data_IF_777602688905
#
_entry.id   IF_777602688905
#
_cell.length_a   1.000
_cell.length_b   1.000
_cell.length_c   1.000
_cell.angle_alpha   90.00
_cell.angle_beta   90.00
_cell.angle_gamma   90.00
#
_symmetry.space_group_name_H-M   'P 1'
#
loop_
_entity.id
_entity.type
_entity.pdbx_description
1 polymer ?
#
# COMPACT_ATOMS: atom_id res chain seq x y z
N UNK A 1 13.23 -17.34 4.47
CA UNK A 1 12.14 -16.20 3.94
C UNK A 1 11.33 -16.30 5.42
N UNK A 2 10.74 -14.93 5.90
CA UNK A 2 9.91 -14.88 7.24
C UNK A 2 8.27 -14.96 6.99
N UNK A 3 8.00 -16.00 7.66
CA UNK A 3 6.69 -16.50 7.64
C UNK A 3 6.39 -15.76 8.92
N UNK A 4 4.76 -15.05 8.96
CA UNK A 4 3.52 -14.95 10.00
C UNK A 4 3.02 -16.19 9.54
N UNK A 5 2.66 -17.04 10.81
CA UNK A 5 1.73 -17.41 11.15
C UNK A 5 0.56 -17.38 11.96
N UNK A 6 -0.47 -17.44 11.62
CA UNK A 6 -2.14 -16.81 11.85
C UNK A 6 -2.58 -17.62 13.03
N UNK A 7 -2.95 -18.35 13.84
CA UNK A 7 -4.18 -19.77 14.63
C UNK A 7 -4.70 -18.82 16.15
N UNK A 8 -5.84 -19.24 15.74
CA UNK A 8 -6.95 -18.89 17.32
C UNK A 8 -6.54 -19.96 18.60
N UNK A 9 -5.86 -18.36 18.70
CA UNK A 9 -5.10 -18.17 20.00
C UNK A 9 -6.46 -18.55 21.63
N UNK A 10 -7.14 -17.62 21.85
CA UNK A 10 -8.16 -17.63 23.33
C UNK A 10 -9.37 -18.72 22.70
N UNK A 11 -9.37 -19.01 22.12
CA UNK A 11 -10.90 -20.12 21.44
C UNK A 11 -10.64 -20.85 20.14
N UNK A 12 -9.25 -21.42 20.07
CA UNK A 12 -8.69 -22.79 19.50
C UNK A 12 -7.40 -23.42 19.74
N UNK A 13 -7.37 -23.34 21.00
CA UNK A 13 -6.48 -24.07 21.77
C UNK A 13 -6.42 -25.96 21.37
N UNK A 14 -8.14 -26.65 21.04
CA UNK A 14 -8.44 -27.42 20.74
C UNK A 14 -7.15 -27.78 19.12
N UNK A 15 -7.14 -26.95 18.82
CA UNK A 15 -6.73 -26.79 17.16
C UNK A 15 -4.71 -27.20 17.39
N UNK A 16 -4.49 -26.97 18.13
CA UNK A 16 -2.78 -26.78 18.59
C UNK A 16 -1.93 -27.73 17.91
N UNK A 17 -2.46 -29.11 17.84
CA UNK A 17 -1.68 -30.30 17.34
C UNK A 17 -1.76 -29.46 15.80
N UNK A 18 -2.80 -29.61 14.74
CA UNK A 18 -2.91 -28.49 13.82
C UNK A 18 -2.01 -27.64 13.64
N UNK A 19 -2.12 -26.39 14.59
CA UNK A 19 -1.05 -25.47 14.08
C UNK A 19 0.58 -26.04 14.27
N UNK A 20 0.82 -26.82 15.00
CA UNK A 20 1.83 -27.37 15.02
C UNK A 20 2.04 -28.26 13.79
N UNK A 21 1.74 -28.93 13.20
CA UNK A 21 1.40 -29.60 11.79
C UNK A 21 1.81 -28.43 10.76
N UNK A 22 1.31 -27.24 10.54
CA UNK A 22 1.38 -26.12 10.09
C UNK A 22 2.47 -25.23 10.06
N UNK A 23 2.85 -25.12 11.56
CA UNK A 23 3.85 -24.35 11.89
C UNK A 23 5.68 -25.23 11.26
N UNK A 24 5.23 -26.87 11.57
CA UNK A 24 6.33 -27.77 10.92
C UNK A 24 6.53 -27.78 9.49
N UNK A 25 5.63 -27.52 9.03
CA UNK A 25 5.25 -27.71 7.46
C UNK A 25 6.16 -26.59 6.96
N UNK A 26 5.52 -25.03 7.54
CA UNK A 26 5.84 -23.85 7.12
C UNK A 26 7.63 -23.63 7.23
N UNK A 27 8.17 -24.09 8.61
CA UNK A 27 9.36 -24.40 8.76
C UNK A 27 10.33 -24.98 7.50
N UNK A 28 9.66 -25.71 7.06
CA UNK A 28 10.27 -26.11 5.60
C UNK A 28 10.97 -25.02 4.48
N UNK A 29 10.06 -23.98 5.23
CA UNK A 29 9.89 -23.13 3.75
C UNK A 29 10.65 -21.91 4.30
N UNK A 30 11.20 -21.44 5.46
CA UNK A 30 11.35 -20.54 6.55
C UNK A 30 11.36 -20.31 7.71
N UNK A 31 11.29 -19.19 8.25
CA UNK A 31 11.36 -18.70 9.69
C UNK A 31 10.06 -18.31 10.12
N UNK A 32 9.77 -18.93 10.74
CA UNK A 32 7.88 -18.73 11.10
C UNK A 32 8.15 -17.81 12.36
N UNK A 33 7.66 -16.47 12.09
CA UNK A 33 8.18 -15.93 13.25
C UNK A 33 7.04 -15.83 14.44
N UNK A 34 5.87 -16.59 14.38
CA UNK A 34 4.73 -16.69 15.45
C UNK A 34 4.98 -17.64 15.63
N UNK A 35 5.76 -19.02 15.18
CA UNK A 35 5.86 -20.33 16.03
C UNK A 35 4.99 -20.52 17.10
N UNK A 36 5.36 -19.66 18.12
CA UNK A 36 4.62 -19.73 19.51
C UNK A 36 3.07 -20.24 19.65
N UNK A 37 2.46 -19.69 18.92
CA UNK A 37 1.30 -19.81 18.56
C UNK A 37 0.78 -21.18 18.50
N UNK A 38 1.64 -22.19 18.02
CA UNK A 38 1.47 -23.60 18.23
C UNK A 38 1.70 -24.10 19.11
N UNK A 39 2.00 -23.81 20.56
CA UNK A 39 2.83 -24.09 21.29
C UNK A 39 1.79 -24.49 22.77
N UNK A 40 1.32 -25.48 23.47
CA UNK A 40 0.37 -25.74 24.23
C UNK A 40 0.25 -24.71 25.31
N UNK A 41 1.27 -24.16 25.93
CA UNK A 41 2.09 -23.05 27.20
C UNK A 41 2.04 -22.11 26.74
N UNK A 42 1.18 -21.30 25.56
CA UNK A 42 1.37 -20.10 24.82
C UNK A 42 1.23 -19.10 26.20
N UNK A 43 -0.18 -18.79 27.05
CA UNK A 43 -0.59 -18.42 27.92
C UNK A 43 0.27 -17.99 29.49
N UNK A 44 1.13 -18.97 29.53
CA UNK A 44 2.31 -19.14 30.22
C UNK A 44 3.25 -17.87 29.80
N UNK A 45 3.56 -17.78 28.53
CA UNK A 45 4.84 -17.09 27.96
C UNK A 45 4.84 -15.67 27.93
N UNK A 46 3.25 -15.43 27.51
CA UNK A 46 2.23 -13.71 27.37
C UNK A 46 2.03 -13.16 29.20
N UNK A 47 2.45 -14.48 30.42
CA UNK A 47 1.75 -14.28 31.19
C UNK A 47 1.86 -12.48 31.76
N UNK A 48 3.46 -12.10 31.65
CA UNK A 48 3.78 -11.17 31.73
C UNK A 48 3.80 -9.93 31.12
N UNK A 49 3.19 -10.05 30.24
CA UNK A 49 3.31 -8.91 29.25
C UNK A 49 2.13 -8.25 29.34
N UNK A 50 1.84 -6.81 28.71
CA UNK A 50 0.82 -6.20 28.98
C UNK A 50 0.10 -6.22 27.30
N UNK A 51 -1.09 -5.97 27.19
CA UNK A 51 -2.03 -5.82 25.25
C UNK A 51 -1.40 -5.14 24.82
N UNK A 52 -0.55 -3.72 24.96
CA UNK A 52 0.23 -3.16 24.38
C UNK A 52 1.38 -3.35 23.48
N UNK A 53 2.27 -3.71 24.36
CA UNK A 53 3.54 -4.95 24.26
C UNK A 53 3.39 -6.19 23.29
N UNK A 54 2.23 -6.78 23.67
CA UNK A 54 1.71 -7.95 22.59
C UNK A 54 1.46 -7.06 21.06
N UNK A 55 0.91 -6.63 21.36
CA UNK A 55 0.49 -5.88 19.95
C UNK A 55 1.16 -5.14 19.31
N UNK A 56 2.29 -4.49 19.40
CA UNK A 56 3.34 -3.96 18.88
C UNK A 56 4.43 -5.24 19.01
N UNK A 57 4.55 -5.91 19.34
CA UNK A 57 5.53 -6.89 19.08
C UNK A 57 4.93 -8.08 18.02
N UNK A 58 3.63 -7.91 17.89
CA UNK A 58 2.84 -8.73 17.10
C UNK A 58 2.86 -8.19 15.55
N UNK A 59 2.90 -6.49 15.69
CA UNK A 59 2.67 -5.85 14.69
C UNK A 59 4.35 -5.84 13.86
N UNK A 60 4.95 -5.51 14.62
CA UNK A 60 6.32 -5.84 14.51
C UNK A 60 7.11 -6.85 13.46
N UNK A 61 6.72 -8.00 13.77
CA UNK A 61 6.54 -9.27 13.00
C UNK A 61 6.04 -9.44 12.11
N UNK A 62 4.86 -8.97 12.06
CA UNK A 62 3.77 -8.79 11.24
C UNK A 62 4.62 -8.15 9.96
N UNK A 63 5.25 -6.99 10.03
CA UNK A 63 5.69 -5.85 9.03
C UNK A 63 7.18 -6.53 8.49
N UNK A 64 7.62 -7.62 9.27
CA UNK A 64 8.83 -8.22 9.14
C UNK A 64 8.45 -9.17 8.07
N UNK A 65 7.48 -10.03 8.30
CA UNK A 65 6.97 -11.32 7.26
C UNK A 65 6.81 -10.90 6.04
N UNK A 66 7.37 -12.09 4.89
CA UNK A 66 7.22 -11.61 3.44
C UNK A 66 5.67 -12.09 3.24
N UNK A 67 5.13 -13.04 3.65
CA UNK A 67 4.00 -13.84 3.28
C UNK A 67 3.25 -14.09 4.95
N UNK A 68 1.64 -13.95 4.97
CA UNK A 68 1.38 -14.67 6.03
C UNK A 68 0.32 -15.92 5.98
N UNK A 69 0.56 -16.93 6.51
CA UNK A 69 -0.55 -18.47 6.35
C UNK A 69 -1.57 -18.10 7.57
N UNK A 70 -3.08 -18.74 7.41
CA UNK A 70 -3.98 -18.42 9.04
C UNK A 70 -4.94 -19.55 8.43
N UNK A 71 -4.78 -20.11 9.88
CA UNK A 71 -5.74 -21.33 10.53
C UNK A 71 -6.96 -20.55 10.54
N UNK A 72 -7.96 -20.84 9.90
CA UNK A 72 -9.38 -19.75 9.73
C UNK A 72 -10.60 -20.06 9.89
N UNK A 73 -10.27 -21.50 10.82
CA UNK A 73 -11.46 -22.34 11.04
C UNK A 73 -12.60 -22.05 12.29
N UNK A 74 -11.44 -21.70 13.01
CA UNK A 74 -11.86 -20.90 14.67
C UNK A 74 -12.54 -19.43 13.94
N UNK A 75 -13.52 -18.78 14.29
CA UNK A 75 -13.64 -17.52 14.29
C UNK A 75 -12.43 -16.99 15.71
N UNK A 76 -11.97 -15.65 14.92
CA UNK A 76 -10.97 -15.48 16.21
C UNK A 76 -11.34 -13.73 15.38
N UNK A 77 -11.27 -12.68 16.23
CA UNK A 77 -11.04 -11.12 15.94
C UNK A 77 -9.46 -11.41 16.14
N UNK A 78 -9.07 -11.54 16.28
CA UNK A 78 -7.51 -11.49 16.61
C UNK A 78 -6.53 -11.50 14.84
N UNK A 79 -7.05 -12.71 14.89
CA UNK A 79 -6.75 -13.59 13.55
C UNK A 79 -7.14 -12.99 11.85
N UNK A 80 -8.62 -12.36 11.94
CA UNK A 80 -9.00 -11.57 11.41
C UNK A 80 -8.43 -9.97 11.29
N UNK A 81 -7.97 -9.34 12.11
CA UNK A 81 -7.43 -8.30 11.96
C UNK A 81 -6.03 -8.21 11.59
N UNK A 82 -4.96 -9.39 12.05
CA UNK A 82 -3.77 -9.83 11.33
C UNK A 82 -3.99 -9.97 10.24
N UNK A 83 -5.17 -10.67 9.44
CA UNK A 83 -5.39 -10.74 8.11
C UNK A 83 -5.70 -10.14 7.36
N UNK A 84 -6.29 -8.61 8.02
CA UNK A 84 -6.84 -7.29 7.74
C UNK A 84 -5.74 -6.59 7.17
N UNK A 85 -4.89 -6.40 8.43
CA UNK A 85 -3.42 -5.94 8.46
C UNK A 85 -2.48 -6.13 7.70
N UNK A 86 -2.45 -7.95 7.56
CA UNK A 86 -1.70 -8.28 6.43
C UNK A 86 -2.01 -7.48 4.85
N UNK A 87 -3.24 -7.56 4.26
CA UNK A 87 -4.31 -7.21 3.17
C UNK A 87 -3.50 -5.57 3.32
N UNK A 88 -3.52 -4.99 4.02
CA UNK A 88 -3.08 -3.37 4.28
C UNK A 88 -1.63 -3.66 3.65
N UNK A 89 -0.51 -4.05 4.51
CA UNK A 89 0.66 -4.54 4.21
C UNK A 89 0.90 -4.85 2.90
N UNK A 90 -0.01 -5.38 1.50
CA UNK A 90 0.21 -6.29 0.37
C UNK A 90 0.79 -7.19 0.44
N UNK A 91 1.03 -8.32 1.85
CA UNK A 91 1.76 -9.28 2.19
C UNK A 91 0.58 -10.50 1.83
N UNK A 92 1.28 -11.47 0.74
CA UNK A 92 0.72 -12.46 0.18
C UNK A 92 -0.02 -13.39 1.08
N UNK A 93 -1.12 -13.70 1.47
CA UNK A 93 -2.05 -14.22 2.46
C UNK A 93 -2.58 -15.87 2.07
N UNK A 94 -2.56 -16.81 2.34
CA UNK A 94 -2.84 -18.02 2.71
C UNK A 94 -3.78 -18.58 3.83
N UNK A 95 -4.90 -18.59 3.46
CA UNK A 95 -5.88 -18.65 4.60
C UNK A 95 -6.19 -20.52 4.41
N UNK A 96 -6.20 -21.19 5.86
CA UNK A 96 -6.03 -22.66 5.36
C UNK A 96 -7.62 -22.81 6.24
N UNK A 97 -8.90 -23.23 5.52
CA UNK A 97 -9.90 -23.23 6.31
C UNK A 97 -10.19 -25.18 6.48
N UNK A 98 -10.75 -25.48 7.14
CA UNK A 98 -11.26 -27.06 7.24
C UNK A 98 -12.80 -27.76 7.69
N UNK A 99 -13.27 -28.14 6.22
CA UNK A 99 -14.99 -27.69 6.29
C UNK A 99 -15.90 -28.60 6.92
N UNK A 100 -14.88 -29.69 7.39
CA UNK A 100 -15.01 -30.86 8.54
C UNK A 100 -15.48 -30.82 9.86
N UNK A 101 -15.17 -29.50 10.12
CA UNK A 101 -15.34 -28.34 11.54
C UNK A 101 -16.67 -28.55 12.08
N UNK A 102 -17.67 -28.13 11.23
CA UNK A 102 -18.78 -27.54 10.97
C UNK A 102 -19.10 -26.04 11.30
N UNK A 103 -18.26 -25.18 11.16
CA UNK A 103 -18.30 -23.76 11.26
C UNK A 103 -17.97 -23.44 9.85
N UNK A 104 -18.50 -22.32 9.65
CA UNK A 104 -19.09 -21.79 8.38
C UNK A 104 -17.87 -20.60 8.01
N UNK A 105 -16.83 -21.03 6.84
CA UNK A 105 -16.10 -19.91 6.82
C UNK A 105 -16.41 -18.22 6.39
N UNK A 106 -16.01 -17.98 7.08
CA UNK A 106 -16.57 -15.80 6.92
C UNK A 106 -16.55 -15.79 5.70
N UNK A 107 -17.76 -14.78 5.05
CA UNK A 107 -17.66 -14.27 3.92
C UNK A 107 -16.88 -13.33 3.53
N UNK A 108 -15.93 -12.67 4.57
CA UNK A 108 -15.32 -11.89 4.34
C UNK A 108 -13.99 -12.22 3.82
N UNK A 109 -13.61 -13.74 4.33
CA UNK A 109 -12.35 -14.25 4.06
C UNK A 109 -12.27 -15.11 2.71
N UNK A 110 -13.89 -15.85 2.26
CA UNK A 110 -13.70 -16.34 1.50
C UNK A 110 -13.88 -15.57 -0.28
N UNK A 111 -14.16 -14.26 0.64
CA UNK A 111 -14.96 -13.05 -0.92
C UNK A 111 -13.64 -12.62 -1.37
N UNK A 112 -12.77 -12.48 -0.42
CA UNK A 112 -11.26 -11.64 -0.57
C UNK A 112 -10.46 -12.49 -1.96
N UNK A 113 -10.51 -13.99 -1.58
CA UNK A 113 -9.92 -15.08 -2.38
C UNK A 113 -9.64 -14.03 -3.55
N UNK A 114 -8.49 -14.17 -4.35
CA UNK A 114 -8.13 -13.85 -5.72
C UNK A 114 -7.31 -14.03 -6.20
N UNK A 115 -6.48 -15.45 -5.97
CA UNK A 115 -5.44 -16.21 -6.16
C UNK A 115 -4.63 -15.72 -6.72
N UNK A 116 -4.45 -14.31 -6.31
CA UNK A 116 -2.96 -13.29 -7.08
C UNK A 116 -1.99 -13.15 -5.45
N UNK A 117 -2.85 -12.20 -5.10
CA UNK A 117 -2.69 -12.01 -3.17
C UNK A 117 -3.47 -12.80 -2.36
N UNK A 118 -4.76 -13.30 -1.76
CA UNK A 118 -4.69 -13.57 -1.07
C UNK A 118 -5.56 -15.09 -1.74
N UNK A 119 -5.11 -16.41 -0.63
CA UNK A 119 -5.63 -17.37 -1.32
C UNK A 119 -6.74 -18.47 -0.15
N UNK A 120 -7.32 -19.24 -0.37
CA UNK A 120 -8.35 -19.81 0.31
C UNK A 120 -7.87 -21.42 0.32
N UNK A 121 -7.34 -21.95 0.98
CA UNK A 121 -7.56 -23.65 0.69
C UNK A 121 -8.63 -24.57 1.95
N UNK A 122 -8.83 -25.28 1.04
CA UNK A 122 -10.05 -26.24 1.91
C UNK A 122 -9.22 -27.47 2.51
N UNK A 123 -9.02 -27.96 3.42
CA UNK A 123 -7.84 -29.21 3.85
C UNK A 123 -9.02 -30.09 4.73
N UNK A 124 -8.60 -30.95 4.14
CA UNK A 124 -9.38 -32.37 5.19
C UNK A 124 -8.49 -33.19 5.97
N UNK A 125 -7.68 -33.58 5.49
CA UNK A 125 -6.12 -33.88 6.02
C UNK A 125 -4.86 -33.35 5.80
N UNK A 126 -3.62 -33.54 6.16
CA UNK A 126 -2.65 -33.46 6.70
C UNK A 126 -2.42 -33.10 5.07
N UNK A 127 -1.70 -33.92 4.67
CA UNK A 127 -1.83 -34.01 3.11
C UNK A 127 -1.94 -33.34 1.93
N UNK A 128 -3.39 -31.77 2.47
CA UNK A 128 -3.96 -31.06 1.73
C UNK A 128 -3.20 -29.61 2.39
N UNK A 129 -2.87 -29.82 3.96
CA UNK A 129 -2.24 -28.71 4.50
C UNK A 129 -0.90 -28.48 3.50
N UNK A 130 -0.33 -29.47 3.59
CA UNK A 130 0.87 -29.44 2.50
C UNK A 130 1.08 -29.20 1.51
N UNK A 131 -0.32 -29.58 0.84
CA UNK A 131 0.01 -29.09 -0.60
C UNK A 131 -0.53 -27.69 -1.11
N UNK A 132 -1.48 -27.06 -0.45
CA UNK A 132 -2.05 -25.89 -0.33
C UNK A 132 -1.15 -25.11 -0.09
N UNK A 133 0.19 -25.22 0.88
CA UNK A 133 1.45 -24.21 1.58
C UNK A 133 2.13 -24.61 0.42
N UNK A 134 2.84 -26.13 -0.29
CA UNK A 134 3.69 -25.89 -1.43
C UNK A 134 3.49 -25.48 -2.77
N UNK A 135 2.27 -25.19 -2.80
CA UNK A 135 1.40 -24.27 -3.81
C UNK A 135 1.51 -23.01 -3.81
N UNK A 136 1.10 -22.53 -3.01
CA UNK A 136 1.58 -21.33 -2.36
C UNK A 136 3.03 -20.74 -2.49
N UNK A 137 3.62 -21.71 -1.54
CA UNK A 137 5.14 -21.01 -1.63
C UNK A 137 5.52 -21.13 -2.85
N UNK A 138 5.12 -21.89 -4.05
CA UNK A 138 5.91 -22.20 -4.90
C UNK A 138 5.58 -20.93 -6.20
N UNK A 139 4.26 -20.34 -6.25
CA UNK A 139 3.69 -19.05 -6.91
C UNK A 139 4.02 -17.98 -5.95
N UNK A 140 4.50 -17.73 -4.40
CA UNK A 140 5.24 -16.99 -3.81
C UNK A 140 6.86 -16.55 -5.16
N UNK A 141 7.40 -18.07 -5.54
CA UNK A 141 8.56 -17.93 -5.69
C UNK A 141 8.80 -17.27 -6.62
N UNK A 142 7.53 -18.35 -7.86
CA UNK A 142 7.61 -17.50 -9.05
C UNK A 142 7.42 -16.27 -9.51
N UNK A 143 6.67 -15.45 -8.54
CA UNK A 143 6.22 -13.86 -8.55
C UNK A 143 7.40 -12.96 -8.23
N UNK A 144 8.45 -13.89 -7.50
CA UNK A 144 9.62 -13.43 -6.99
C UNK A 144 10.57 -13.38 -7.99
N UNK A 145 11.34 -14.68 -8.97
CA UNK A 145 11.71 -15.15 -9.85
C UNK A 145 11.81 -13.92 -11.16
N UNK A 146 10.05 -13.94 -11.17
CA UNK A 146 9.42 -12.94 -12.53
C UNK A 146 10.00 -11.40 -11.99
N UNK A 147 9.70 -11.09 -10.66
CA UNK A 147 10.24 -9.69 -10.42
C UNK A 147 11.67 -9.27 -10.13
N UNK A 148 12.44 -10.45 -9.83
CA UNK A 148 13.99 -10.16 -10.00
C UNK A 148 14.69 -10.45 -10.94
N UNK A 149 13.62 -10.85 -12.20
CA UNK A 149 14.23 -11.11 -13.53
C UNK A 149 13.59 -9.82 -14.48
N UNK A 150 12.66 -9.26 -14.09
CA UNK A 150 12.30 -7.84 -14.98
C UNK A 150 13.55 -6.86 -14.40
N UNK A 151 13.65 -7.13 -13.05
CA UNK A 151 14.85 -5.96 -11.83
C UNK A 151 16.35 -6.71 -13.02
N UNK A 152 16.49 -7.37 -13.13
CA UNK A 152 17.73 -7.99 -13.92
C UNK A 152 17.67 -7.51 -15.03
N UNK A 153 17.04 -7.75 -15.72
CA UNK A 153 16.72 -6.87 -17.41
C UNK A 153 16.51 -5.36 -17.07
N UNK A 154 15.74 -5.07 -16.28
CA UNK A 154 15.93 -3.09 -16.47
C UNK A 154 17.32 -2.87 -16.26
N UNK A 155 17.83 -3.07 -15.14
CA UNK A 155 19.26 -2.82 -14.93
C UNK A 155 20.12 -3.61 -16.13
N UNK A 156 20.28 -4.18 -17.02
CA UNK A 156 20.83 -3.94 -18.25
C UNK A 156 20.40 -3.03 -19.28
N UNK A 157 19.08 -2.89 -19.33
CA UNK A 157 18.95 -1.91 -20.26
C UNK A 157 18.97 -0.52 -20.01
N UNK A 158 19.34 -0.04 -18.82
CA UNK A 158 18.92 1.08 -18.19
C UNK A 158 20.00 1.91 -17.51
N UNK A 159 20.91 2.92 -18.13
CA UNK A 159 22.10 3.40 -17.43
C UNK A 159 20.98 4.57 -16.82
N UNK A 160 19.80 4.23 -16.14
CA UNK A 160 18.85 5.50 -16.02
C UNK A 160 18.42 5.23 -14.55
N UNK A 161 19.04 6.40 -13.42
CA UNK A 161 19.10 6.25 -12.32
C UNK A 161 17.41 5.60 -11.88
N UNK A 162 17.60 4.55 -10.89
CA UNK A 162 16.03 4.24 -10.71
C UNK A 162 15.06 5.18 -10.33
N UNK A 163 13.86 5.56 -10.24
CA UNK A 163 13.36 6.27 -9.32
C UNK A 163 12.95 6.19 -7.79
N UNK A 164 13.57 4.87 -7.68
CA UNK A 164 13.94 4.46 -5.80
C UNK A 164 14.95 5.43 -5.41
N UNK A 165 16.17 5.24 -6.32
CA UNK A 165 17.64 5.90 -6.16
C UNK A 165 17.35 7.46 -6.28
N UNK A 166 16.30 7.66 -7.03
CA UNK A 166 16.06 8.84 -7.30
C UNK A 166 15.39 9.59 -6.14
N UNK A 167 14.19 9.19 -5.57
CA UNK A 167 13.22 9.46 -4.55
C UNK A 167 13.88 9.56 -2.84
N UNK A 168 14.81 8.40 -3.04
CA UNK A 168 16.03 8.76 -1.72
C UNK A 168 16.97 10.14 -2.03
N UNK A 169 17.46 10.19 -3.05
CA UNK A 169 18.16 11.53 -3.42
C UNK A 169 16.96 12.88 -3.26
N UNK A 170 16.39 12.58 -4.17
CA UNK A 170 15.49 13.82 -3.60
C UNK A 170 15.12 14.28 -2.37
N UNK A 171 14.14 12.96 -1.80
CA UNK A 171 13.60 13.79 -0.46
C UNK A 171 14.53 13.44 0.87
N UNK A 172 15.47 13.04 0.65
CA UNK A 172 16.95 12.80 2.03
C UNK A 172 16.13 11.99 3.32
N UNK A 173 16.36 12.30 4.44
CA UNK A 173 15.85 12.23 5.74
C UNK A 173 14.83 12.52 6.45
N UNK A 174 14.51 13.27 5.65
CA UNK A 174 13.27 14.27 6.55
C UNK A 174 12.08 13.79 6.38
N UNK A 175 11.41 13.43 7.26
CA UNK A 175 9.35 13.30 7.18
C UNK A 175 9.13 14.67 6.21
N UNK A 176 8.29 13.62 5.14
CA UNK A 176 7.89 14.56 4.28
C UNK A 176 6.15 14.23 4.41
N UNK A 177 5.34 14.80 4.62
CA UNK A 177 3.76 14.76 4.33
C UNK A 177 3.61 15.68 3.01
N UNK A 178 2.84 14.58 2.24
CA UNK A 178 2.33 15.21 0.54
C UNK A 178 0.96 14.57 0.01
N UNK A 179 0.35 15.41 0.13
CA UNK A 179 -0.86 14.79 0.09
C UNK A 179 -1.60 14.68 -1.67
N UNK A 180 -1.67 13.62 -2.12
CA UNK A 180 -2.25 13.55 -3.66
C UNK A 180 -3.94 14.12 -3.64
N UNK A 181 -4.50 14.48 -4.83
CA UNK A 181 -5.87 15.01 -4.55
C UNK A 181 -5.80 15.37 -6.00
N UNK A 182 -7.25 15.47 -6.47
CA UNK A 182 -8.18 15.47 -7.96
C UNK A 182 -9.15 14.80 -8.09
N UNK A 183 -9.64 15.18 -9.45
CA UNK A 183 -11.85 14.38 -9.32
C UNK A 183 -11.27 13.15 -9.61
N UNK A 184 -12.62 12.14 -9.23
CA UNK A 184 -11.65 10.85 -10.10
C UNK A 184 -11.79 10.72 -11.34
N UNK A 185 -10.73 8.98 -11.70
CA UNK A 185 -10.20 9.14 -13.36
C UNK A 185 -9.35 9.91 -13.55
N UNK A 186 -8.85 11.11 -12.39
CA UNK A 186 -8.33 12.03 -13.00
C UNK A 186 -6.50 11.35 -13.19
N UNK A 187 -6.34 10.25 -12.58
CA UNK A 187 -5.59 9.14 -12.44
C UNK A 187 -4.02 8.90 -11.57
N UNK A 188 -4.67 9.44 -10.47
CA UNK A 188 -4.17 9.41 -9.20
C UNK A 188 -4.04 8.11 -8.90
N UNK A 189 -4.52 7.11 -8.70
CA UNK A 189 -4.20 5.83 -8.51
C UNK A 189 -2.94 5.09 -9.52
N UNK A 190 -3.47 5.30 -10.50
CA UNK A 190 -2.52 5.06 -11.86
C UNK A 190 -1.07 5.56 -11.56
N UNK A 191 -0.59 7.21 -11.14
CA UNK A 191 0.30 7.47 -10.63
C UNK A 191 1.02 7.15 -9.25
N UNK A 192 0.06 6.55 -7.83
CA UNK A 192 0.62 6.13 -7.28
C UNK A 192 1.07 4.61 -7.41
N UNK A 193 0.33 3.64 -8.57
CA UNK A 193 0.91 2.48 -8.86
C UNK A 193 1.84 2.80 -9.50
N UNK A 194 2.19 3.96 -10.39
CA UNK A 194 3.40 3.82 -11.33
C UNK A 194 4.81 3.77 -10.57
N UNK A 195 4.52 4.55 -9.63
CA UNK A 195 5.40 4.94 -8.22
C UNK A 195 5.77 3.63 -7.42
N UNK A 196 4.46 2.91 -7.40
CA UNK A 196 4.70 1.66 -6.65
C UNK A 196 5.39 0.28 -7.36
N UNK A 197 5.02 0.46 -8.85
CA UNK A 197 5.88 -0.51 -9.37
C UNK A 197 6.85 -0.23 -10.17
N UNK A 198 7.35 0.88 -9.86
CA UNK A 198 8.63 1.10 -10.78
C UNK A 198 9.87 1.05 -9.73
N UNK A 199 9.89 -0.49 -8.59
CA UNK A 199 10.51 0.01 -7.42
C UNK A 199 10.29 0.79 -6.81
N UNK A 200 9.10 1.34 -5.71
CA UNK A 200 9.08 1.91 -4.60
C UNK A 200 7.30 2.03 -4.51
N UNK A 201 7.03 1.11 -3.77
CA UNK A 201 7.04 1.38 -2.27
C UNK A 201 7.02 -0.52 -2.03
N UNK A 202 8.21 -1.08 -1.53
CA UNK A 202 8.19 -1.67 -0.77
C UNK A 202 7.66 -1.27 1.09
N UNK A 203 6.82 -2.46 1.56
CA UNK A 203 6.38 -1.74 2.99
C UNK A 203 7.23 -1.77 4.52
N UNK A 204 7.74 -0.12 4.04
CA UNK A 204 8.88 0.43 5.09
C UNK A 204 8.15 0.75 6.17
N UNK A 205 8.71 0.04 7.19
CA UNK A 205 7.87 0.39 8.78
C UNK A 205 9.35 1.23 8.78
N UNK A 206 8.51 2.70 8.66
CA UNK A 206 9.10 3.76 9.69
C UNK A 206 10.75 4.35 9.35
N UNK A 207 10.98 4.69 8.32
CA UNK A 207 12.46 5.33 8.04
C UNK A 207 11.97 6.33 6.83
N UNK A 208 11.98 7.37 6.96
CA UNK A 208 11.39 8.43 5.51
C UNK A 208 10.38 8.51 5.02
N UNK A 209 9.20 9.30 5.42
CA UNK A 209 7.87 9.32 5.39
C UNK A 209 7.61 10.14 4.46
N UNK A 210 7.60 9.40 2.61
CA UNK A 210 6.82 9.79 1.99
C UNK A 210 5.36 9.58 1.61
N UNK A 211 4.30 10.13 2.51
CA UNK A 211 3.11 9.49 2.88
C UNK A 211 2.20 9.98 1.73
N UNK A 212 2.12 9.72 0.54
CA UNK A 212 0.71 10.20 -0.73
C UNK A 212 -0.43 9.17 -0.17
N UNK A 213 -1.35 10.24 -0.11
CA UNK A 213 -2.96 9.17 0.54
C UNK A 213 -3.47 9.70 -1.01
N UNK A 214 -3.87 8.24 -1.17
CA UNK A 214 -5.10 8.66 -2.85
C UNK A 214 -6.29 8.58 -1.86
N UNK A 215 -6.87 9.85 -1.94
CA UNK A 215 -8.24 9.77 -1.59
C UNK A 215 -9.09 10.17 -2.44
N UNK A 216 -9.93 9.28 -2.36
CA UNK A 216 -11.01 9.13 -3.95
C UNK A 216 -11.77 10.69 -4.13
N UNK A 217 -12.11 10.64 -5.76
CA UNK A 217 -12.29 11.95 -6.22
C UNK A 217 -13.86 12.04 -6.04
N UNK A 218 -15.01 11.39 -5.88
CA UNK A 218 -15.95 11.20 -5.92
C UNK A 218 -16.82 11.66 -4.84
N UNK A 219 -17.98 12.95 -5.50
CA UNK A 219 -18.06 13.81 -4.80
C UNK A 219 -18.28 13.49 -3.72
N UNK A 220 -18.80 12.90 -3.36
CA UNK A 220 -19.24 12.18 -1.71
C UNK A 220 -18.60 11.95 -0.83
N UNK A 221 -17.44 12.18 -1.46
CA UNK A 221 -15.84 11.56 -0.32
C UNK A 221 -15.11 12.64 -0.28
N UNK A 222 -15.26 13.11 -1.54
CA UNK A 222 -14.18 14.83 -1.10
C UNK A 222 -14.25 15.67 0.66
N UNK A 223 -15.66 15.84 1.12
CA UNK A 223 -15.31 15.82 2.54
C UNK A 223 -14.66 15.51 3.08
N UNK A 224 -13.84 13.92 3.11
CA UNK A 224 -12.80 13.29 3.53
C UNK A 224 -11.36 13.93 3.51
N UNK A 225 -11.18 15.03 2.48
CA UNK A 225 -10.20 15.43 2.06
C UNK A 225 -9.35 16.46 3.24
N UNK A 226 -10.03 16.74 4.49
CA UNK A 226 -9.69 18.05 5.25
C UNK A 226 -9.60 16.98 6.69
N UNK A 227 -9.46 15.86 6.78
CA UNK A 227 -8.68 14.84 7.72
C UNK A 227 -6.95 14.44 7.21
N UNK A 228 -6.76 15.00 5.93
CA UNK A 228 -4.96 14.64 6.03
C UNK A 228 -4.32 16.06 5.80
N UNK A 229 -5.07 17.45 5.95
CA UNK A 229 -4.62 18.48 5.68
C UNK A 229 -3.37 19.06 6.49
N UNK A 230 -3.84 18.67 7.70
CA UNK A 230 -2.75 18.98 8.74
C UNK A 230 -1.78 18.45 8.66
N UNK A 231 -0.24 18.71 8.67
CA UNK A 231 1.23 18.73 8.75
C UNK A 231 1.19 18.74 7.23
N UNK A 232 0.40 18.90 6.30
CA UNK A 232 0.79 18.45 4.93
C UNK A 232 1.67 19.58 4.26
N UNK A 233 3.44 19.53 4.04
CA UNK A 233 3.94 20.17 3.16
C UNK A 233 4.31 20.06 1.85
N UNK A 234 3.52 19.09 1.48
CA UNK A 234 3.29 19.77 -0.21
C UNK A 234 1.73 19.28 -0.63
N UNK A 235 1.68 19.77 -1.44
CA UNK A 235 -0.03 19.40 -1.88
C UNK A 235 0.19 18.82 -4.52
N UNK A 236 0.11 17.45 -4.41
CA UNK A 236 -0.18 17.02 -5.72
C UNK A 236 -1.44 17.19 -5.87
N UNK A 237 -2.24 17.91 -6.70
CA UNK A 237 -3.16 17.86 -7.55
C UNK A 237 -3.15 18.03 -8.68
N UNK A 238 -4.35 16.00 -9.47
CA UNK A 238 -3.84 15.85 -10.49
C UNK A 238 -4.98 16.02 -10.73
N UNK A 239 -5.07 16.48 -12.60
CA UNK A 239 -5.82 16.88 -13.38
C UNK A 239 -5.94 15.68 -14.55
N UNK A 240 -7.55 15.49 -15.31
CA UNK A 240 -7.22 15.04 -16.19
C UNK A 240 -7.51 15.77 -17.81
N UNK A 241 -6.54 15.87 -18.01
CA UNK A 241 -6.06 16.81 -19.06
C UNK A 241 -7.44 16.42 -20.47
N UNK A 242 -7.51 15.46 -20.43
CA UNK A 242 -8.80 15.28 -21.72
C UNK A 242 -10.56 15.34 -21.11
N UNK A 243 -10.62 15.73 -20.05
CA UNK A 243 -11.18 15.99 -19.22
C UNK A 243 -12.18 17.66 -19.07
N UNK A 244 -12.51 18.15 -20.49
CA UNK A 244 -12.63 19.62 -20.78
C UNK A 244 -13.98 19.39 -20.23
N UNK A 245 -14.48 18.91 -19.92
CA UNK A 245 -16.02 19.48 -19.23
C UNK A 245 -16.03 19.55 -17.73
N UNK A 246 -15.14 18.72 -17.16
CA UNK A 246 -14.78 18.53 -15.33
C UNK A 246 -13.54 19.41 -15.26
N UNK A 247 -12.87 20.21 -15.77
CA UNK A 247 -11.81 21.24 -15.41
C UNK A 247 -12.44 22.18 -14.37
N UNK A 248 -13.46 22.96 -14.91
CA UNK A 248 -14.15 23.68 -13.70
C UNK A 248 -14.34 23.43 -12.49
N UNK A 249 -14.94 22.23 -12.38
CA UNK A 249 -14.94 21.37 -10.95
C UNK A 249 -13.81 21.27 -10.53
N UNK A 250 -12.66 20.71 -10.98
CA UNK A 250 -11.52 20.87 -10.40
C UNK A 250 -10.83 21.99 -10.04
N UNK A 251 -10.79 22.84 -11.14
CA UNK A 251 -10.69 24.52 -10.18
C UNK A 251 -11.19 24.54 -8.88
N UNK A 252 -12.79 24.41 -9.08
CA UNK A 252 -13.24 24.85 -7.61
C UNK A 252 -13.13 23.84 -6.61
N UNK A 253 -13.04 22.76 -6.79
CA UNK A 253 -11.87 21.72 -5.61
C UNK A 253 -10.83 22.36 -5.01
N UNK A 254 -10.12 22.82 -6.23
CA UNK A 254 -8.70 23.20 -5.95
C UNK A 254 -8.94 24.38 -5.23
N UNK A 255 -9.27 25.46 -5.64
CA UNK A 255 -9.48 26.55 -4.87
C UNK A 255 -9.81 26.82 -3.21
N UNK A 256 -10.99 25.77 -3.52
CA UNK A 256 -11.89 25.07 -1.94
C UNK A 256 -10.31 24.55 -0.89
N UNK A 257 -9.88 23.81 -1.26
CA UNK A 257 -8.58 22.95 -0.76
C UNK A 257 -7.80 24.49 -0.52
N UNK A 258 -7.37 25.13 -1.23
CA UNK A 258 -6.54 25.91 -1.03
C UNK A 258 -6.52 27.34 -0.06
N UNK A 259 -7.89 27.49 0.30
CA UNK A 259 -9.07 28.38 1.00
C UNK A 259 -8.71 27.72 2.65
N UNK A 260 -8.04 26.30 3.38
CA UNK A 260 -7.61 25.65 3.75
C UNK A 260 -6.62 26.33 4.81
N UNK A 261 -6.68 26.65 6.17
CA UNK A 261 -5.44 27.31 6.63
C UNK A 261 -4.26 26.02 7.07
N UNK A 262 -4.54 24.80 7.28
CA UNK A 262 -3.68 23.85 7.18
C UNK A 262 -2.97 23.92 6.12
N UNK A 263 -3.12 24.01 5.12
CA UNK A 263 -2.78 23.58 3.54
C UNK A 263 -2.16 25.38 3.19
N UNK A 264 -1.90 26.59 3.99
CA UNK A 264 -1.24 27.50 3.41
C UNK A 264 -0.12 27.67 3.03
N UNK A 265 0.45 26.96 3.76
CA UNK A 265 1.99 26.85 3.56
C UNK A 265 2.61 25.67 2.61
N UNK A 266 1.94 24.96 1.96
CA UNK A 266 2.07 23.37 1.53
C UNK A 266 2.15 24.25 -0.08
N UNK A 267 3.79 23.83 -0.55
CA UNK A 267 4.21 23.73 -1.51
C UNK A 267 3.06 22.73 -2.93
N UNK A 268 2.65 23.47 -3.73
CA UNK A 268 1.82 22.85 -4.87
C UNK A 268 2.46 22.60 -6.09
N UNK A 269 1.80 21.56 -6.56
CA UNK A 269 2.41 20.50 -7.52
C UNK A 269 1.74 20.49 -8.55
N UNK A 270 0.85 20.64 -9.70
CA UNK A 270 -0.27 20.05 -10.49
C UNK A 270 0.52 19.25 -11.81
N UNK A 271 -0.35 17.82 -11.54
CA UNK A 271 -0.10 17.26 -12.62
C UNK A 271 -1.09 17.25 -13.87
N UNK A 272 -1.01 17.44 -14.93
CA UNK A 272 -1.91 17.68 -16.39
C UNK A 272 -1.36 16.35 -17.06
N UNK A 273 -2.48 15.40 -16.59
CA UNK A 273 -2.41 14.41 -16.77
C UNK A 273 -3.36 13.72 -17.94
N UNK A 274 -2.78 12.47 -18.61
CA UNK A 274 -3.38 11.96 -19.78
C UNK A 274 -2.95 12.90 -21.09
N UNK A 275 -1.78 13.66 -20.78
CA UNK A 275 -1.39 13.94 -22.12
C UNK A 275 -0.81 12.97 -23.43
N UNK A 276 -1.06 11.75 -22.91
CA UNK A 276 -0.82 10.96 -24.11
C UNK A 276 -2.62 10.91 -25.38
N UNK A 277 -3.38 11.25 -24.64
CA UNK A 277 -4.68 11.71 -25.84
C UNK A 277 -4.65 12.44 -26.01
N UNK A 278 -5.59 12.20 -27.63
CA UNK A 278 -5.85 13.40 -28.76
C UNK A 278 -6.29 14.49 -28.28
N UNK A 279 -6.88 14.76 -27.39
CA UNK A 279 -7.55 16.04 -27.36
C UNK A 279 -7.46 16.65 -25.72
N UNK A 280 -5.97 16.33 -24.90
CA UNK A 280 -5.56 16.54 -23.70
C UNK A 280 -5.19 18.20 -24.19
N UNK A 281 -5.76 19.03 -22.99
CA UNK A 281 -5.37 20.39 -22.13
C UNK A 281 -3.86 20.47 -22.09
N UNK A 282 -3.22 21.35 -23.07
CA UNK A 282 -2.02 21.09 -22.48
C UNK A 282 -1.82 21.65 -21.08
N UNK A 283 -0.71 22.22 -20.28
CA UNK A 283 -0.12 22.54 -19.35
C UNK A 283 -0.67 23.94 -19.29
N UNK A 284 -0.50 24.86 -20.15
CA UNK A 284 -0.83 26.11 -20.53
C UNK A 284 -1.89 26.75 -20.64
N UNK A 285 -2.77 25.37 -20.97
CA UNK A 285 -4.32 25.70 -20.90
C UNK A 285 -5.15 25.30 -19.52
N UNK A 286 -4.50 24.62 -18.95
CA UNK A 286 -4.69 23.94 -17.84
C UNK A 286 -4.66 25.05 -16.76
N UNK A 287 -3.61 25.94 -16.85
CA UNK A 287 -2.75 26.94 -15.79
C UNK A 287 -4.14 28.08 -16.06
N UNK A 288 -4.56 28.57 -17.20
CA UNK A 288 -5.58 29.17 -17.20
C UNK A 288 -6.91 29.14 -16.72
N UNK A 289 -7.47 27.34 -17.08
CA UNK A 289 -8.73 27.24 -16.71
C UNK A 289 -8.68 26.75 -14.98
N UNK A 290 -7.52 26.55 -14.63
CA UNK A 290 -7.43 26.42 -13.12
C UNK A 290 -6.83 27.61 -12.43
N UNK A 291 -6.96 28.77 -12.99
CA UNK A 291 -6.42 30.15 -12.59
C UNK A 291 -5.33 30.53 -11.70
N UNK A 292 -4.63 29.77 -11.89
CA UNK A 292 -3.17 29.23 -11.38
C UNK A 292 -2.45 30.73 -11.13
N UNK A 293 -2.73 31.89 -12.00
CA UNK A 293 -2.03 33.18 -12.16
C UNK A 293 -2.64 33.75 -11.02
N UNK A 294 -3.32 33.90 -10.28
CA UNK A 294 -4.22 33.75 -9.46
C UNK A 294 -3.10 33.96 -8.23
N UNK A 295 -2.54 32.35 -8.07
CA UNK A 295 -1.93 32.21 -6.38
C UNK A 295 -0.91 32.69 -6.63
N UNK A 296 -0.69 34.07 -5.89
CA UNK A 296 0.53 35.12 -5.60
C UNK A 296 1.57 34.76 -4.35
N UNK A 297 0.69 34.09 -3.63
CA UNK A 297 1.51 33.85 -2.25
C UNK A 297 1.58 32.28 -1.99
N UNK A 298 1.81 31.82 -3.04
CA UNK A 298 1.73 29.76 -3.25
C UNK A 298 3.29 29.69 -3.89
N UNK A 299 4.17 28.52 -3.52
CA UNK A 299 4.95 28.38 -4.59
C UNK A 299 3.71 26.88 -5.33
N UNK A 300 3.85 27.02 -6.13
CA UNK A 300 3.35 26.31 -7.25
C UNK A 300 4.43 25.98 -8.68
N UNK A 301 3.76 24.51 -9.24
CA UNK A 301 4.49 24.27 -10.78
C UNK A 301 3.26 23.26 -11.25
N UNK A 302 3.64 23.16 -12.45
CA UNK A 302 2.52 22.67 -13.52
C UNK A 302 3.52 21.71 -13.82
N UNK A 303 3.49 20.28 -14.21
CA UNK A 303 4.06 19.39 -15.06
C UNK A 303 3.01 18.27 -15.69
N UNK A 304 3.48 18.64 -17.20
CA UNK A 304 2.47 18.11 -18.53
C UNK A 304 3.09 16.38 -17.86
N UNK A 305 2.05 15.63 -17.72
CA UNK A 305 2.14 13.94 -17.24
C UNK A 305 1.40 13.02 -17.98
N UNK A 306 2.02 12.05 -18.08
CA UNK A 306 0.86 10.22 -18.58
C UNK A 306 1.46 9.49 -17.34
N UNK A 307 0.71 8.99 -16.48
CA UNK A 307 0.73 8.64 -15.77
C UNK A 307 0.80 6.57 -16.27
N UNK A 308 0.23 6.52 -17.09
CA UNK A 308 0.69 4.71 -17.81
C UNK A 308 1.99 4.89 -18.36
N UNK A 309 2.37 5.84 -19.03
CA UNK A 309 4.14 5.51 -19.37
C UNK A 309 4.95 6.16 -18.11
N UNK A 310 4.89 6.63 -17.32
CA UNK A 310 5.31 7.46 -16.46
C UNK A 310 6.02 9.13 -16.90
N UNK A 311 5.93 9.18 -17.63
CA UNK A 311 6.48 10.57 -18.87
C UNK A 311 6.02 11.76 -17.66
N UNK A 312 6.91 12.88 -17.18
CA UNK A 312 6.65 13.74 -16.48
C UNK A 312 6.55 13.46 -15.21
N UNK A 313 6.23 12.39 -14.64
CA UNK A 313 6.14 11.84 -13.07
C UNK A 313 7.46 12.94 -12.53
N UNK A 314 8.83 12.46 -12.91
CA UNK A 314 9.95 12.13 -12.57
C UNK A 314 10.18 14.11 -11.94
N UNK A 315 10.19 14.65 -12.97
CA UNK A 315 10.03 16.17 -13.19
C UNK A 315 9.54 17.22 -12.48
N UNK A 316 8.33 16.60 -11.74
CA UNK A 316 7.40 17.09 -11.12
C UNK A 316 7.83 16.43 -10.01
N UNK A 317 7.70 15.55 -9.44
CA UNK A 317 8.64 14.78 -8.40
C UNK A 317 9.72 15.87 -7.75
N UNK A 318 10.83 15.74 -8.62
CA UNK A 318 12.06 16.37 -8.18
C UNK A 318 11.95 17.92 -7.90
N UNK A 319 11.13 18.21 -9.02
CA UNK A 319 10.65 20.15 -8.57
C UNK A 319 10.23 19.89 -7.00
N UNK A 320 9.03 19.82 -7.20
CA UNK A 320 8.09 19.44 -5.76
C UNK A 320 9.96 19.46 -4.24
N UNK A 321 10.47 17.87 -4.34
CA UNK A 321 11.39 18.01 -3.35
C UNK A 321 12.03 19.09 -3.55
N UNK A 322 12.79 19.44 -4.36
CA UNK A 322 13.78 20.59 -4.47
C UNK A 322 13.27 21.80 -3.35
N UNK A 323 11.81 22.20 -3.77
CA UNK A 323 11.30 23.34 -3.02
C UNK A 323 10.66 22.74 -1.49
N UNK A 324 10.53 21.57 -1.04
CA UNK A 324 10.50 21.32 -0.02
C UNK A 324 11.39 21.34 0.73
N UNK A 325 13.00 21.06 0.20
CA UNK A 325 14.14 21.57 0.91
C UNK A 325 14.50 22.24 1.57
N UNK A 326 14.45 23.63 0.94
CA UNK A 326 14.31 25.17 0.69
C UNK A 326 13.34 25.61 1.45
N UNK A 327 12.15 25.16 1.86
CA UNK A 327 11.38 25.51 3.20
C UNK A 327 12.03 25.43 4.48
N UNK A 328 12.65 26.69 5.11
CA UNK A 328 13.91 26.04 6.69
C UNK A 328 12.74 25.49 7.42
#
# INVERSE_FOLDING_TARGET
MNIYFCGSIRGGRQDVAIYQQIVTCLKTYGRVLTEHVAFPELELLEKNLNDAEILERDMQWLSQAHIVVAEVTQPSLGVGFEIARAITLNKPVLCLFRPSSGHRLSALIRGSANNRSFFVGNYEQREDIEKFIRDFMSYCSQKRTISKSIEKKEKQSTMGLTFSSLFQQLFGKKQMRILMVGLDAAGKTTILYKLKLGEIVTTIPTIGNFTVWDVGGQDKIRPLWRHYFQNTQGLIFVVDSNDRERVGEARDELQRMLSEDELREATLLIFANKQDLPNAMNAAEITEKLGLHSLRNRNWYIQATCATSGDGLYEGLDWLSNQLKNVK
#
